data_IF_738035330935
#
_entry.id   IF_738035330935
#
_cell.length_a   1.000
_cell.length_b   1.000
_cell.length_c   1.000
_cell.angle_alpha   90.00
_cell.angle_beta   90.00
_cell.angle_gamma   90.00
#
_symmetry.space_group_name_H-M   'P 1'
#
loop_
_entity.id
_entity.type
_entity.pdbx_description
1 polymer ?
#
# COMPACT_ATOMS: atom_id res chain seq x y z
N UNK A 1 -15.81 13.27 -2.37
CA UNK A 1 -15.98 13.06 -1.36
C UNK A 1 -16.70 12.53 -0.52
N UNK A 2 -18.58 13.01 -0.48
CA UNK A 2 -19.48 12.41 0.21
C UNK A 2 -19.30 10.73 0.13
N UNK A 3 -19.23 10.29 -0.87
CA UNK A 3 -19.55 9.15 -1.40
C UNK A 3 -18.18 8.38 -1.03
N UNK A 4 -16.86 9.01 -1.03
CA UNK A 4 -15.75 8.63 -0.44
C UNK A 4 -15.87 7.88 0.90
N UNK A 5 -16.38 9.28 1.91
CA UNK A 5 -16.49 8.87 3.51
C UNK A 5 -17.50 7.95 3.35
N UNK A 6 -18.54 7.50 2.72
CA UNK A 6 -19.52 6.68 3.26
C UNK A 6 -18.88 4.88 3.04
N UNK A 7 -17.89 5.20 2.11
CA UNK A 7 -17.47 3.45 1.71
C UNK A 7 -15.54 3.56 1.96
N UNK A 8 -15.39 4.76 2.82
CA UNK A 8 -14.12 4.39 3.63
C UNK A 8 -14.33 3.00 4.59
N UNK A 9 -14.97 3.23 5.30
CA UNK A 9 -15.54 2.04 6.10
C UNK A 9 -15.00 0.59 5.44
N UNK A 10 -14.90 0.39 4.57
CA UNK A 10 -15.27 -0.79 3.54
C UNK A 10 -13.62 -1.01 3.42
N UNK A 11 -12.55 -0.13 2.74
CA UNK A 11 -11.71 0.03 2.39
C UNK A 11 -10.08 -0.36 4.08
N UNK A 12 -10.82 0.36 5.36
CA UNK A 12 -10.38 0.39 6.48
C UNK A 12 -10.33 -1.40 6.73
N UNK A 13 -11.50 -2.03 6.42
CA UNK A 13 -12.37 -3.08 7.19
C UNK A 13 -11.14 -3.87 6.46
N UNK A 14 -10.84 -4.08 5.20
CA UNK A 14 -9.83 -5.19 4.41
C UNK A 14 -8.99 -5.66 5.35
N UNK A 15 -8.45 -4.63 6.24
CA UNK A 15 -7.46 -5.06 7.20
C UNK A 15 -8.25 -5.85 8.13
N UNK A 16 -8.11 -7.09 8.24
CA UNK A 16 -8.42 -8.01 9.47
C UNK A 16 -7.32 -8.17 10.08
N UNK A 17 -6.29 -8.26 10.39
CA UNK A 17 -5.03 -8.51 10.90
C UNK A 17 -4.78 -7.48 12.13
N UNK A 18 -4.04 -8.31 13.12
CA UNK A 18 -4.33 -7.41 14.43
C UNK A 18 -3.12 -5.75 14.58
N UNK A 19 -2.73 -5.35 13.28
CA UNK A 19 -1.91 -4.25 13.48
C UNK A 19 -2.93 -2.88 13.46
N UNK A 20 -3.88 -3.13 12.83
CA UNK A 20 -5.14 -1.77 12.90
C UNK A 20 -5.66 -1.40 14.51
N UNK A 21 -5.49 -2.84 14.54
CA UNK A 21 -6.01 -3.23 16.38
C UNK A 21 -5.13 -2.58 17.74
N UNK A 22 -3.96 -2.72 16.97
CA UNK A 22 -2.26 -2.21 17.89
C UNK A 22 -2.70 -0.68 17.72
N UNK A 23 -2.45 -0.05 16.57
CA UNK A 23 -2.83 1.45 16.52
C UNK A 23 -3.56 2.29 16.87
N UNK A 24 -5.36 1.43 17.01
CA UNK A 24 -6.18 2.05 17.94
C UNK A 24 -6.27 1.70 19.07
N UNK A 25 -6.07 0.77 19.75
CA UNK A 25 -5.70 0.24 21.16
C UNK A 25 -5.01 -0.31 21.69
N UNK A 26 -3.90 0.81 22.21
CA UNK A 26 -2.17 -0.14 22.55
C UNK A 26 -2.27 -1.22 23.32
N UNK A 27 -3.20 -1.10 24.54
CA UNK A 27 -3.14 -1.67 25.75
C UNK A 27 -4.14 -2.76 25.29
N UNK A 28 -5.34 -2.40 24.82
CA UNK A 28 -6.56 -3.95 25.19
C UNK A 28 -6.56 -4.52 23.39
N UNK A 29 -5.77 -3.81 22.99
CA UNK A 29 -5.88 -4.92 21.07
C UNK A 29 -5.65 -5.86 20.90
N UNK A 30 -5.49 -6.98 21.50
CA UNK A 30 -5.56 -8.28 21.96
C UNK A 30 -7.36 -8.85 22.07
N UNK A 31 -7.77 -8.60 23.03
CA UNK A 31 -9.27 -8.17 23.56
C UNK A 31 -9.77 -7.72 22.56
N UNK A 32 -9.73 -7.03 21.74
CA UNK A 32 -10.47 -6.17 20.99
C UNK A 32 -10.46 -6.71 19.79
N UNK A 33 -9.26 -7.42 19.10
CA UNK A 33 -9.01 -8.51 17.72
C UNK A 33 -9.58 -10.05 17.90
N UNK A 34 -9.41 -10.27 19.47
CA UNK A 34 -10.21 -11.70 19.60
C UNK A 34 -11.65 -11.75 19.63
N UNK A 35 -12.35 -10.33 19.64
CA UNK A 35 -13.76 -10.16 19.65
C UNK A 35 -13.69 -9.83 18.65
N UNK A 36 -13.14 -9.13 17.65
CA UNK A 36 -13.39 -8.50 16.17
C UNK A 36 -13.53 -9.57 15.15
N UNK A 37 -12.39 -10.73 15.50
CA UNK A 37 -12.37 -12.42 15.16
C UNK A 37 -13.57 -12.76 15.48
N UNK A 38 -14.69 -12.98 16.17
CA UNK A 38 -15.52 -13.49 16.72
C UNK A 38 -15.01 -14.63 17.09
N UNK A 39 -13.89 -15.17 18.08
CA UNK A 39 -13.74 -16.24 18.83
C UNK A 39 -14.39 -16.47 19.98
N UNK A 40 -15.29 -15.57 20.45
CA UNK A 40 -16.10 -15.17 21.40
C UNK A 40 -17.60 -15.70 21.03
N UNK A 41 -17.15 -16.07 19.62
CA UNK A 41 -18.86 -16.35 18.87
C UNK A 41 -19.18 -17.55 17.67
N UNK A 42 -18.74 -18.89 18.35
CA UNK A 42 -17.97 -19.83 17.08
C UNK A 42 -19.37 -20.59 16.63
N UNK A 43 -20.75 -20.43 17.60
CA UNK A 43 -22.06 -20.65 16.93
C UNK A 43 -22.61 -19.69 15.51
N UNK A 44 -21.62 -18.89 15.52
CA UNK A 44 -22.23 -17.69 14.99
C UNK A 44 -21.52 -17.73 13.00
N UNK A 45 -20.44 -19.05 13.53
CA UNK A 45 -19.85 -19.46 11.88
C UNK A 45 -20.39 -19.70 10.49
N UNK A 46 -21.37 -20.34 10.88
CA UNK A 46 -22.21 -20.94 9.67
C UNK A 46 -23.06 -19.68 8.68
N UNK A 47 -22.96 -19.07 9.45
CA UNK A 47 -24.26 -17.33 9.53
C UNK A 47 -22.90 -16.83 8.55
N UNK A 48 -21.98 -16.85 8.52
CA UNK A 48 -20.58 -16.32 7.87
C UNK A 48 -19.97 -16.82 6.10
N UNK A 49 -20.27 -16.13 5.40
CA UNK A 49 -19.63 -16.94 3.65
C UNK A 49 -18.14 -17.26 4.28
N UNK A 50 -17.89 -18.40 3.70
CA UNK A 50 -16.46 -18.88 3.53
C UNK A 50 -15.62 -18.01 2.42
N UNK A 51 -14.97 -17.26 2.70
CA UNK A 51 -13.76 -16.80 2.26
C UNK A 51 -12.71 -17.82 1.81
N UNK A 52 -11.57 -17.69 1.28
CA UNK A 52 -10.21 -18.24 0.11
C UNK A 52 -9.22 -17.58 1.25
N UNK A 53 -8.51 -18.64 1.87
CA UNK A 53 -7.51 -18.57 2.87
C UNK A 53 -8.08 -17.78 4.24
N UNK A 54 -9.05 -17.91 4.51
CA UNK A 54 -9.29 -17.69 5.93
C UNK A 54 -9.41 -19.08 6.75
N UNK A 55 -8.78 -18.67 7.93
CA UNK A 55 -8.95 -19.71 9.06
C UNK A 55 -10.55 -20.73 9.30
N UNK A 56 -10.01 -21.82 10.33
CA UNK A 56 -11.62 -22.75 10.22
C UNK A 56 -12.72 -21.95 10.64
N UNK A 57 -12.90 -21.03 11.50
CA UNK A 57 -13.96 -20.39 12.09
C UNK A 57 -14.57 -19.02 11.63
N UNK A 58 -13.97 -18.92 10.43
CA UNK A 58 -14.07 -18.04 9.27
C UNK A 58 -13.70 -16.27 10.21
N UNK A 59 -12.53 -16.02 10.95
CA UNK A 59 -12.52 -15.32 12.20
C UNK A 59 -12.09 -13.91 10.82
N UNK A 60 -12.01 -13.59 9.58
CA UNK A 60 -11.22 -12.67 8.96
C UNK A 60 -12.48 -11.78 8.07
N UNK A 61 -13.54 -13.67 7.69
CA UNK A 61 -15.21 -12.45 7.67
C UNK A 61 -15.54 -11.74 8.43
N UNK A 62 -15.78 -12.72 9.76
CA UNK A 62 -16.19 -11.99 11.26
C UNK A 62 -15.47 -10.21 11.63
N UNK A 63 -14.27 -10.62 10.83
CA UNK A 63 -13.91 -8.84 11.03
C UNK A 63 -13.74 -8.01 10.16
N UNK A 64 -13.92 -8.74 9.41
CA UNK A 64 -14.57 -7.38 7.95
C UNK A 64 -16.00 -7.01 8.48
N UNK A 65 -16.94 -7.82 8.31
CA UNK A 65 -18.42 -8.04 8.31
C UNK A 65 -18.64 -6.88 10.23
N UNK A 66 -18.13 -7.27 11.08
CA UNK A 66 -18.05 -6.23 12.36
C UNK A 66 -17.62 -5.29 12.07
N UNK A 67 -16.64 -5.02 11.29
CA UNK A 67 -16.28 -3.72 11.01
C UNK A 67 -17.18 -2.38 10.39
N UNK A 68 -17.42 -2.88 9.00
CA UNK A 68 -18.41 -2.56 8.60
C UNK A 68 -20.31 -2.63 8.83
N UNK A 69 -20.43 -3.43 9.87
CA UNK A 69 -21.66 -3.33 10.48
C UNK A 69 -22.57 -3.86 9.42
N UNK A 70 -22.31 -5.01 8.61
CA UNK A 70 -23.45 -5.43 7.48
C UNK A 70 -24.06 -6.40 7.73
N UNK A 71 -25.19 -7.40 7.36
CA UNK A 71 -25.43 -8.84 6.91
C UNK A 71 -24.18 -9.76 6.52
N UNK A 72 -24.22 -10.73 7.49
CA UNK A 72 -23.15 -11.52 6.55
C UNK A 72 -23.22 -12.09 5.18
N UNK A 73 -24.97 -12.01 5.03
CA UNK A 73 -25.25 -12.34 3.25
C UNK A 73 -24.53 -11.35 2.19
N UNK A 74 -24.53 -10.08 2.57
CA UNK A 74 -24.14 -8.79 1.55
C UNK A 74 -22.42 -9.07 1.37
N UNK A 75 -21.42 -10.11 2.05
CA UNK A 75 -20.25 -10.52 1.87
C UNK A 75 -20.49 -12.04 0.70
N UNK A 76 -20.37 -11.35 -0.40
CA UNK A 76 -20.45 -12.35 -1.40
C UNK A 76 -18.71 -13.11 -2.01
N UNK A 77 -17.85 -12.36 -2.02
CA UNK A 77 -16.79 -13.36 -2.38
C UNK A 77 -15.67 -12.42 -1.18
N UNK A 78 -14.35 -13.48 -1.73
CA UNK A 78 -13.11 -12.88 -0.89
C UNK A 78 -12.31 -13.72 -0.49
N UNK A 79 -10.82 -13.08 -1.00
CA UNK A 79 -9.85 -13.65 -0.05
C UNK A 79 -9.13 -13.18 0.73
N UNK A 80 -8.53 -13.70 1.50
CA UNK A 80 -7.61 -13.53 3.05
C UNK A 80 -6.30 -13.64 2.79
N UNK A 81 -5.49 -14.80 2.82
CA UNK A 81 -4.12 -14.89 2.20
C UNK A 81 -3.81 -14.41 1.39
N UNK A 82 -2.52 -13.61 1.46
CA UNK A 82 -1.86 -13.18 0.65
C UNK A 82 -0.53 -13.92 -0.15
N UNK A 83 -0.70 -14.07 -1.34
CA UNK A 83 0.73 -14.47 -1.70
C UNK A 83 1.49 -13.86 -2.91
N UNK A 84 2.55 -14.24 -3.15
CA UNK A 84 3.48 -12.80 -3.86
C UNK A 84 2.77 -12.77 -5.11
N UNK A 85 2.45 -11.62 -5.17
CA UNK A 85 1.37 -11.16 -6.12
C UNK A 85 -0.37 -10.68 -6.30
N UNK A 86 -0.36 -11.81 -5.26
CA UNK A 86 -2.53 -11.70 -5.15
C UNK A 86 -2.58 -11.35 -3.72
N UNK A 87 -3.23 -10.06 -4.54
CA UNK A 87 -4.51 -8.92 -3.57
C UNK A 87 -5.44 -10.27 -2.96
N UNK A 88 -5.33 -9.58 -1.27
CA UNK A 88 -6.25 -9.56 -1.04
C UNK A 88 -7.79 -8.84 -0.85
N UNK A 89 -8.94 -9.51 -1.06
CA UNK A 89 -9.91 -8.53 -1.44
C UNK A 89 -11.25 -9.02 -1.18
N UNK A 90 -12.10 -8.31 -0.92
CA UNK A 90 -13.55 -8.45 -0.47
C UNK A 90 -14.88 -8.13 -1.39
N UNK A 91 -15.62 -9.04 -1.53
CA UNK A 91 -16.46 -8.34 -2.72
C UNK A 91 -18.14 -8.24 -2.27
N UNK A 92 -18.61 -6.82 -2.08
CA UNK A 92 -20.06 -6.56 -1.04
C UNK A 92 -21.04 -6.60 -2.02
N UNK A 93 -22.07 -6.84 -1.83
CA UNK A 93 -23.48 -6.34 -2.32
C UNK A 93 -24.30 -5.11 -1.32
N UNK A 94 -24.50 -4.01 -1.38
CA UNK A 94 -25.27 -3.18 -0.98
C UNK A 94 -26.49 -2.61 -1.69
N UNK A 95 -27.32 -3.76 -1.03
CA UNK A 95 -28.62 -3.27 -2.05
C UNK A 95 -29.44 -2.53 -1.81
N UNK A 96 -29.00 -1.48 -0.63
CA UNK A 96 -29.73 -0.39 -0.09
C UNK A 96 -29.14 0.93 -1.11
N UNK A 97 -27.68 0.70 -1.49
CA UNK A 97 -27.21 1.58 -2.48
C UNK A 97 -27.26 1.22 -3.78
N UNK A 98 -27.41 -0.04 -4.29
CA UNK A 98 -27.54 -0.63 -5.72
C UNK A 98 -26.00 -0.67 -6.17
N UNK A 99 -25.22 -1.24 -5.39
CA UNK A 99 -24.13 -1.29 -5.48
C UNK A 99 -23.33 -2.44 -4.99
N UNK A 100 -22.44 -2.97 -6.39
CA UNK A 100 -21.04 -4.00 -5.79
C UNK A 100 -19.92 -3.31 -5.52
N UNK A 101 -19.47 -3.66 -4.30
CA UNK A 101 -18.40 -2.83 -4.17
C UNK A 101 -17.19 -3.74 -3.77
N UNK A 102 -15.92 -3.76 -4.01
CA UNK A 102 -14.94 -4.35 -4.53
C UNK A 102 -13.67 -3.90 -3.56
N UNK A 103 -13.62 -4.41 -2.12
CA UNK A 103 -12.38 -3.74 -1.01
C UNK A 103 -11.52 -4.37 -1.05
N UNK A 104 -9.92 -3.96 -1.99
CA UNK A 104 -8.63 -4.41 -2.17
C UNK A 104 -8.43 -3.97 -0.96
N UNK A 105 -7.43 -4.99 -0.14
CA UNK A 105 -6.56 -4.81 1.12
C UNK A 105 -5.20 -3.95 0.75
N UNK A 106 -4.95 -3.38 1.50
CA UNK A 106 -2.86 -2.94 1.28
C UNK A 106 -2.19 -3.68 2.07
N UNK A 107 -0.79 -3.46 1.91
CA UNK A 107 0.30 -4.20 2.37
C UNK A 107 -0.16 -4.09 4.03
N UNK A 108 -0.20 -5.30 5.33
CA UNK A 108 -0.13 -4.63 6.22
C UNK A 108 0.89 -3.90 7.17
N UNK A 109 2.33 -4.33 6.88
CA UNK A 109 3.65 -3.39 7.65
C UNK A 109 4.33 -2.49 6.75
N UNK A 110 4.81 -1.59 7.27
CA UNK A 110 5.19 -0.25 6.69
C UNK A 110 6.51 -0.90 5.62
N UNK A 111 7.35 -1.61 6.54
CA UNK A 111 8.88 -2.69 5.62
C UNK A 111 8.16 -3.50 4.54
N UNK A 112 6.89 -4.07 4.58
CA UNK A 112 6.62 -4.79 3.22
C UNK A 112 5.95 -3.82 2.16
N UNK A 113 5.59 -2.22 2.86
CA UNK A 113 5.12 -1.30 2.04
C UNK A 113 6.61 -0.91 1.60
N UNK A 114 7.73 -0.38 1.60
CA UNK A 114 8.42 0.10 1.57
C UNK A 114 9.47 -1.16 0.30
N UNK A 115 9.02 -2.57 0.46
CA UNK A 115 9.42 -3.53 -0.18
C UNK A 115 8.59 -3.41 -1.71
N UNK A 116 7.67 -3.42 -1.41
CA UNK A 116 6.59 -3.16 -2.41
C UNK A 116 6.78 -2.18 -3.01
N UNK A 117 6.51 -0.89 -2.85
CA UNK A 117 7.13 0.71 -3.43
C UNK A 117 8.56 0.99 -4.21
N UNK A 118 9.49 -0.19 -3.82
CA UNK A 118 10.79 -0.17 -4.53
C UNK A 118 10.91 -1.34 -5.91
N UNK A 119 9.40 -1.39 -6.17
CA UNK A 119 9.72 -2.90 -7.36
C UNK A 119 9.64 -1.88 -8.91
N UNK A 120 9.80 -2.85 -9.80
CA UNK A 120 10.44 -1.88 -10.86
C UNK A 120 9.35 -2.18 -11.91
N UNK A 121 9.23 -0.58 -12.78
CA UNK A 121 8.26 -0.41 -13.44
C UNK A 121 7.68 -2.05 -14.59
N UNK A 122 6.38 -1.98 -15.21
CA UNK A 122 5.64 -2.76 -15.98
C UNK A 122 5.53 -2.22 -17.06
N UNK A 123 5.38 -2.57 -18.06
CA UNK A 123 4.36 -2.18 -19.13
C UNK A 123 3.13 -2.53 -19.65
N UNK A 124 2.07 -1.69 -19.52
CA UNK A 124 0.59 -2.17 -19.72
C UNK A 124 1.11 -2.43 -21.02
N UNK A 125 0.21 -4.08 -20.98
CA UNK A 125 -0.18 -4.08 -22.52
C UNK A 125 -1.86 -3.46 -23.56
N UNK A 126 -1.69 -3.34 -24.48
CA UNK A 126 -2.92 -2.95 -24.59
C UNK A 126 -4.45 -3.67 -24.70
N UNK A 127 -4.71 -4.83 -23.63
CA UNK A 127 -5.59 -5.15 -22.89
C UNK A 127 -5.79 -4.59 -21.51
N UNK A 128 -4.71 -4.36 -20.81
CA UNK A 128 -4.77 -3.79 -19.51
C UNK A 128 -5.58 -2.63 -19.57
N UNK A 129 -5.39 -1.68 -20.82
CA UNK A 129 -5.49 -0.72 -21.50
C UNK A 129 -6.79 -0.40 -22.07
N UNK A 130 -7.76 -1.41 -22.34
CA UNK A 130 -8.82 -1.28 -23.12
C UNK A 130 -9.91 -0.56 -22.67
N UNK A 131 -9.99 -0.47 -21.95
CA UNK A 131 -11.23 0.61 -21.11
C UNK A 131 -10.96 2.26 -21.01
N UNK A 132 -9.54 2.52 -21.39
CA UNK A 132 -8.61 4.00 -21.64
C UNK A 132 -9.01 4.24 -23.48
N UNK A 133 -8.40 3.25 -24.40
CA UNK A 133 -8.49 3.56 -25.56
C UNK A 133 -10.00 3.25 -26.02
N UNK A 134 -10.91 2.30 -25.62
CA UNK A 134 -11.81 2.03 -26.18
C UNK A 134 -13.40 2.27 -25.34
N UNK A 135 -13.28 2.94 -24.65
CA UNK A 135 -14.22 3.41 -23.85
C UNK A 135 -15.11 4.63 -24.44
N UNK A 136 -16.16 4.53 -24.38
CA UNK A 136 -17.03 5.98 -25.74
C UNK A 136 -17.23 6.94 -24.75
N UNK A 137 -17.02 6.57 -23.46
CA UNK A 137 -17.36 7.85 -22.19
C UNK A 137 -15.94 8.78 -22.08
N UNK A 138 -15.07 8.33 -22.46
CA UNK A 138 -13.96 9.04 -22.06
C UNK A 138 -13.89 9.89 -23.38
N UNK A 139 -13.08 11.27 -23.57
CA UNK A 139 -13.01 12.63 -24.54
C UNK A 139 -12.11 11.72 -25.62
N UNK A 140 -12.53 11.83 -26.68
CA UNK A 140 -11.41 11.65 -28.05
C UNK A 140 -10.12 11.73 -27.55
N UNK A 141 -9.90 13.34 -27.34
CA UNK A 141 -8.35 13.46 -27.20
C UNK A 141 -7.48 12.79 -26.42
N UNK A 142 -8.11 12.34 -25.01
CA UNK A 142 -7.50 11.25 -23.52
C UNK A 142 -7.10 9.87 -24.74
N UNK A 143 -8.56 9.67 -25.31
CA UNK A 143 -8.24 7.98 -26.19
C UNK A 143 -6.79 8.22 -27.11
N UNK A 144 -7.11 9.04 -28.33
CA UNK A 144 -5.71 9.06 -28.83
C UNK A 144 -4.30 9.53 -28.55
N UNK A 145 -4.51 10.95 -26.96
CA UNK A 145 -3.40 10.84 -26.32
C UNK A 145 -2.81 9.38 -25.76
N UNK A 146 -3.68 8.17 -25.43
CA UNK A 146 -2.96 7.24 -25.03
C UNK A 146 -2.47 6.32 -26.24
N UNK A 147 -3.35 6.07 -27.20
CA UNK A 147 -2.71 5.32 -28.15
C UNK A 147 -1.78 5.82 -28.95
N UNK A 148 -1.42 7.37 -29.10
CA UNK A 148 0.03 7.91 -29.57
C UNK A 148 0.75 8.12 -29.06
N UNK A 149 0.95 7.77 -27.41
CA UNK A 149 2.51 7.59 -26.86
C UNK A 149 2.58 6.34 -25.78
N UNK A 150 1.91 5.48 -26.76
CA UNK A 150 2.41 4.33 -25.60
C UNK A 150 3.61 4.05 -26.36
N UNK A 151 4.76 2.99 -25.47
CA UNK A 151 3.86 2.13 -24.63
C UNK A 151 3.79 3.16 -22.97
N UNK A 152 2.91 2.43 -22.19
CA UNK A 152 2.69 3.35 -21.03
C UNK A 152 3.25 1.90 -20.19
N UNK A 153 3.09 2.57 -18.33
CA UNK A 153 3.83 2.01 -17.43
C UNK A 153 3.11 2.25 -16.40
N UNK A 154 3.06 1.18 -15.79
CA UNK A 154 2.89 1.34 -14.13
C UNK A 154 4.11 0.30 -13.23
N UNK A 155 3.83 0.72 -11.76
CA UNK A 155 4.58 -0.08 -10.78
C UNK A 155 4.30 -1.88 -10.66
N UNK A 156 5.16 -2.33 -10.85
CA UNK A 156 4.93 -3.57 -11.62
C UNK A 156 4.56 -4.47 -10.52
N UNK A 157 4.55 -4.75 -9.30
CA UNK A 157 4.10 -5.21 -8.14
C UNK A 157 2.65 -4.87 -8.32
N UNK A 158 2.17 -4.00 -8.78
CA UNK A 158 0.81 -3.65 -8.57
C UNK A 158 0.01 -3.52 -9.79
N UNK A 159 1.02 -3.59 -11.11
CA UNK A 159 0.05 -4.27 -12.24
C UNK A 159 -0.03 -5.62 -11.97
N UNK A 160 1.07 -6.35 -11.99
CA UNK A 160 0.86 -8.47 -11.46
C UNK A 160 -0.26 -8.41 -10.39
N UNK A 161 -0.47 -7.78 -9.46
CA UNK A 161 -1.68 -7.79 -8.43
C UNK A 161 -3.15 -7.39 -8.84
N UNK A 162 -2.68 -6.54 -9.76
CA UNK A 162 -4.29 -5.92 -10.38
C UNK A 162 -4.91 -6.86 -11.76
N UNK A 163 -3.58 -7.50 -12.11
CA UNK A 163 -3.99 -8.43 -13.23
C UNK A 163 -4.09 -9.61 -13.11
N UNK A 164 -3.68 -9.95 -11.78
CA UNK A 164 -4.62 -11.40 -11.27
C UNK A 164 -5.81 -11.35 -10.62
N UNK A 165 -6.25 -10.18 -10.33
CA UNK A 165 -7.12 -9.73 -9.35
C UNK A 165 -8.40 -9.86 -10.74
N UNK A 166 -8.12 -9.16 -11.97
CA UNK A 166 -8.78 -9.11 -12.79
C UNK A 166 -9.37 -10.28 -13.30
N UNK A 167 -8.51 -11.18 -13.23
CA UNK A 167 -8.88 -12.55 -13.84
C UNK A 167 -9.87 -13.60 -12.69
N UNK A 168 -9.28 -13.28 -11.21
CA UNK A 168 -9.96 -14.11 -10.52
C UNK A 168 -11.88 -13.55 -10.35
N UNK A 169 -11.86 -12.13 -10.80
CA UNK A 169 -13.18 -11.59 -10.98
C UNK A 169 -13.54 -11.28 -11.96
N UNK A 170 -13.23 -11.53 -13.45
CA UNK A 170 -13.69 -11.93 -14.60
C UNK A 170 -13.62 -13.45 -15.26
N UNK A 171 -12.47 -14.21 -14.64
CA UNK A 171 -12.00 -15.47 -15.37
C UNK A 171 -13.22 -16.59 -14.23
N UNK A 172 -13.31 -17.64 -14.96
CA UNK A 172 -14.46 -18.69 -14.52
C UNK A 172 -13.59 -19.62 -13.82
N UNK A 173 -13.73 -19.44 -12.32
CA UNK A 173 -13.36 -20.90 -11.62
C UNK A 173 -13.57 -21.99 -12.17
N UNK A 174 -13.48 -22.61 -12.81
CA UNK A 174 -13.78 -24.14 -13.30
C UNK A 174 -13.10 -25.40 -12.70
N UNK A 175 -13.04 -25.77 -11.97
CA UNK A 175 -12.27 -27.18 -11.76
C UNK A 175 -11.05 -27.63 -13.10
N UNK A 176 -10.16 -27.96 -12.30
CA UNK A 176 -9.85 -28.92 -13.44
C UNK A 176 -10.34 -30.57 -13.77
N UNK A 177 -11.57 -30.31 -14.21
CA UNK A 177 -12.06 -31.33 -14.36
C UNK A 177 -12.39 -31.34 -15.91
N UNK A 178 -11.79 -32.83 -16.68
CA UNK A 178 -12.58 -32.91 -18.10
C UNK A 178 -14.02 -32.92 -18.02
N UNK A 179 -14.58 -32.33 -19.04
CA UNK A 179 -15.72 -32.25 -20.31
C UNK A 179 -15.27 -31.58 -21.02
N UNK A 180 -15.05 -32.93 -21.94
CA UNK A 180 -15.08 -32.03 -23.49
C UNK A 180 -17.40 -31.56 -23.56
N UNK A 181 -17.20 -31.12 -24.74
CA UNK A 181 -18.62 -30.64 -24.75
C UNK A 181 -19.92 -30.29 -24.19
N UNK A 182 -19.52 -28.59 -24.03
CA UNK A 182 -20.44 -27.83 -24.79
C UNK A 182 -20.21 -26.29 -24.49
N UNK A 183 -20.20 -25.50 -26.17
CA UNK A 183 -20.33 -24.44 -25.69
C UNK A 183 -20.79 -23.39 -25.28
N UNK A 184 -21.12 -23.46 -23.88
CA UNK A 184 -21.21 -22.52 -23.21
C UNK A 184 -20.29 -21.46 -22.66
N UNK A 185 -19.96 -20.19 -22.86
CA UNK A 185 -19.10 -19.27 -22.77
C UNK A 185 -19.03 -19.13 -21.39
N UNK A 186 -18.83 -19.57 -20.47
CA UNK A 186 -18.59 -19.23 -18.97
C UNK A 186 -18.47 -18.17 -18.84
N UNK A 187 -19.23 -17.68 -17.67
CA UNK A 187 -19.81 -16.54 -17.19
C UNK A 187 -18.65 -15.90 -16.06
N UNK A 188 -17.72 -14.83 -16.30
CA UNK A 188 -17.12 -14.53 -14.93
C UNK A 188 -17.57 -13.76 -13.42
N UNK A 189 -17.33 -14.21 -12.78
CA UNK A 189 -18.19 -14.06 -11.53
C UNK A 189 -19.05 -12.66 -11.38
N UNK A 190 -17.78 -11.50 -11.58
CA UNK A 190 -18.38 -10.05 -11.27
C UNK A 190 -19.78 -9.97 -12.87
N UNK A 191 -19.65 -10.87 -14.12
CA UNK A 191 -20.48 -10.43 -14.73
C UNK A 191 -22.24 -11.49 -14.21
N UNK A 192 -21.92 -12.37 -13.90
CA UNK A 192 -22.76 -13.34 -12.97
C UNK A 192 -23.87 -12.44 -12.33
N UNK A 193 -22.80 -11.77 -11.67
CA UNK A 193 -22.83 -11.05 -10.20
C UNK A 193 -24.07 -9.41 -11.16
N UNK A 194 -23.87 -8.58 -12.42
CA UNK A 194 -24.70 -7.46 -12.52
C UNK A 194 -25.04 -7.33 -14.39
N UNK A 195 -24.99 -8.51 -14.79
CA UNK A 195 -25.27 -8.49 -15.87
C UNK A 195 -27.23 -8.73 -16.47
N UNK A 196 -27.58 -8.48 -17.67
CA UNK A 196 -29.12 -8.55 -17.62
C UNK A 196 -29.49 -9.62 -17.14
N UNK A 197 -30.43 -9.76 -16.09
CA UNK A 197 -31.56 -11.00 -15.60
C UNK A 197 -30.68 -11.60 -14.41
N UNK A 198 -29.66 -10.68 -13.80
CA UNK A 198 -29.11 -11.05 -12.91
C UNK A 198 -29.61 -10.30 -11.83
N UNK A 199 -29.26 -10.82 -10.26
CA UNK A 199 -29.32 -10.34 -9.14
C UNK A 199 -29.06 -8.27 -8.76
N UNK A 200 -28.01 -8.24 -9.04
CA UNK A 200 -27.57 -6.69 -9.38
C UNK A 200 -27.76 -6.34 -10.37
N UNK A 201 -28.33 -6.86 -11.49
CA UNK A 201 -28.75 -5.82 -12.37
C UNK A 201 -29.10 -3.93 -12.43
N UNK A 202 -28.29 -3.49 -13.26
CA UNK A 202 -28.12 -2.03 -12.93
C UNK A 202 -27.40 -1.60 -12.03
N UNK A 203 -26.60 -2.80 -11.12
CA UNK A 203 -26.25 -1.79 -9.84
C UNK A 203 -24.84 -1.32 -9.87
N UNK A 204 -24.08 -0.14 -9.62
CA UNK A 204 -22.91 0.32 -9.48
C UNK A 204 -21.49 -0.74 -9.21
N UNK A 205 -20.49 -0.44 -10.16
CA UNK A 205 -19.54 -1.14 -9.58
C UNK A 205 -18.46 0.01 -8.66
N UNK A 206 -17.94 -0.64 -7.37
CA UNK A 206 -17.41 0.81 -6.80
C UNK A 206 -16.06 -0.22 -5.99
N UNK A 207 -15.25 0.31 -6.77
CA UNK A 207 -13.71 -0.46 -5.97
C UNK A 207 -12.96 0.33 -4.82
N UNK A 208 -12.96 0.25 -3.74
CA UNK A 208 -12.32 0.48 -2.65
C UNK A 208 -11.09 0.13 -2.08
N UNK A 209 -9.92 1.20 -1.73
CA UNK A 209 -8.75 0.55 -1.41
C UNK A 209 -7.62 1.18 -0.30
N UNK A 210 -6.99 1.02 0.54
CA UNK A 210 -6.16 2.45 0.82
C UNK A 210 -4.71 1.68 1.04
N UNK A 211 -3.66 2.50 0.92
CA UNK A 211 -2.17 2.65 0.97
C UNK A 211 -2.09 1.60 -0.88
N UNK A 212 -1.16 0.15 -0.65
CA UNK A 212 -1.45 -0.36 -1.51
C UNK A 212 -2.66 -0.96 -2.30
N UNK A 213 -3.60 -1.22 -1.23
CA UNK A 213 -5.13 -1.80 -2.00
C UNK A 213 -5.32 -0.54 -2.98
N UNK A 214 -5.39 0.34 -2.39
CA UNK A 214 -5.99 1.74 -3.44
C UNK A 214 -5.30 2.01 -4.64
N UNK A 215 -3.61 1.50 -4.84
CA UNK A 215 -3.00 1.45 -6.01
C UNK A 215 -3.49 0.29 -6.87
N UNK A 216 -3.97 -0.85 -6.26
CA UNK A 216 -4.55 -1.71 -6.66
C UNK A 216 -5.58 -1.99 -7.00
N UNK A 217 -6.72 -1.32 -6.87
CA UNK A 217 -8.14 -0.97 -6.46
C UNK A 217 -8.21 0.21 -7.66
N UNK A 218 -7.29 0.74 -8.45
CA UNK A 218 -6.85 1.95 -9.50
C UNK A 218 -6.55 0.83 -10.88
N UNK A 219 -5.58 0.30 -10.72
CA UNK A 219 -5.29 0.05 -12.05
C UNK A 219 -6.62 -1.37 -12.23
N UNK A 220 -7.07 -2.13 -11.50
CA UNK A 220 -8.49 -2.92 -11.72
C UNK A 220 -9.16 -2.33 -11.79
N UNK A 221 -9.48 -1.03 -11.31
CA UNK A 221 -10.75 -0.10 -12.24
C UNK A 221 -10.85 0.57 -13.49
N UNK A 222 -9.29 0.67 -14.00
CA UNK A 222 -9.28 0.87 -15.02
C UNK A 222 -9.06 -0.47 -16.04
N UNK A 223 -8.70 -1.45 -15.50
CA UNK A 223 -9.04 -2.99 -16.77
C UNK A 223 -10.64 -3.08 -16.87
N UNK A 224 -11.45 -2.74 -15.51
CA UNK A 224 -12.74 -2.85 -15.31
C UNK A 224 -13.24 -1.78 -16.33
N UNK A 225 -12.96 -0.45 -16.09
CA UNK A 225 -14.30 0.54 -16.90
C UNK A 225 -14.53 0.48 -18.56
N UNK A 226 -13.78 -0.54 -19.40
CA UNK A 226 -14.05 -1.07 -21.11
C UNK A 226 -15.49 -1.44 -20.53
N UNK A 227 -15.49 -2.94 -19.52
CA UNK A 227 -16.73 -3.31 -19.37
C UNK A 227 -18.08 -2.87 -19.15
N UNK A 228 -17.80 -1.80 -17.75
CA UNK A 228 -18.37 -1.47 -16.62
C UNK A 228 -18.22 0.15 -16.75
N UNK A 229 -18.92 0.93 -17.63
CA UNK A 229 -18.10 2.88 -17.66
C UNK A 229 -19.16 3.28 -16.13
N UNK A 230 -20.07 2.83 -15.66
CA UNK A 230 -19.87 3.30 -14.03
C UNK A 230 -19.38 2.92 -13.19
N UNK A 231 -18.16 2.05 -13.27
CA UNK A 231 -17.29 1.76 -11.80
C UNK A 231 -16.56 2.80 -11.42
N UNK A 232 -16.11 2.98 -10.43
CA UNK A 232 -15.61 3.92 -9.99
C UNK A 232 -14.74 3.65 -8.90
N UNK A 233 -13.40 3.95 -8.48
CA UNK A 233 -12.25 3.83 -7.68
C UNK A 233 -12.08 4.99 -6.48
N UNK A 234 -12.56 4.33 -5.39
CA UNK A 234 -11.72 5.74 -4.10
C UNK A 234 -10.47 5.20 -3.41
N UNK A 235 -9.81 5.61 -3.82
CA UNK A 235 -8.30 5.22 -3.13
C UNK A 235 -8.09 6.11 -2.12
N UNK A 236 -7.24 5.77 -1.11
CA UNK A 236 -7.21 6.72 0.21
C UNK A 236 -5.60 6.30 0.35
N UNK A 237 -5.01 7.33 0.27
CA UNK A 237 -3.64 7.62 0.36
C UNK A 237 -2.59 6.22 -0.43
N UNK A 238 -3.08 6.20 -1.57
CA UNK A 238 -2.65 5.32 -2.46
C UNK A 238 -1.21 5.54 -2.83
N UNK A 239 0.00 4.38 -3.49
CA UNK A 239 1.13 4.57 -3.92
C UNK A 239 0.73 5.39 -5.21
N UNK A 240 2.26 6.13 -5.90
CA UNK A 240 1.86 6.60 -7.06
C UNK A 240 2.23 5.00 -7.54
N UNK A 241 1.81 5.01 -8.94
CA UNK A 241 1.62 3.75 -9.58
C UNK A 241 1.19 3.45 -11.07
N UNK A 242 0.96 4.67 -11.58
CA UNK A 242 0.81 4.62 -13.39
C UNK A 242 1.73 5.70 -13.96
N UNK A 243 2.21 6.24 -15.02
CA UNK A 243 2.93 7.32 -15.56
C UNK A 243 1.83 8.00 -16.12
N UNK A 244 2.40 9.09 -16.29
CA UNK A 244 1.39 10.90 -16.30
C UNK A 244 0.01 10.58 -17.23
N UNK A 245 0.25 9.88 -18.30
CA UNK A 245 -0.77 9.87 -19.23
C UNK A 245 -1.92 9.23 -18.77
N UNK A 246 -1.68 8.24 -18.17
CA UNK A 246 -2.94 7.30 -17.54
C UNK A 246 -3.08 7.23 -16.10
N UNK A 247 -2.29 8.69 -15.29
CA UNK A 247 -2.78 9.08 -14.22
C UNK A 247 -3.99 10.25 -14.86
N UNK A 248 -3.53 10.94 -15.77
CA UNK A 248 -4.96 11.78 -16.28
C UNK A 248 -5.97 11.33 -16.87
N UNK A 249 -5.59 10.06 -17.79
CA UNK A 249 -7.08 9.49 -18.13
C UNK A 249 -7.54 8.71 -17.37
N UNK A 250 -7.35 8.12 -15.90
CA UNK A 250 -8.41 7.86 -14.75
C UNK A 250 -9.15 9.33 -13.93
N UNK A 251 -8.44 10.43 -14.52
CA UNK A 251 -9.43 11.46 -13.79
C UNK A 251 -10.99 11.25 -13.75
N UNK A 252 -11.83 10.67 -14.70
CA UNK A 252 -13.05 10.43 -15.10
C UNK A 252 -13.82 9.50 -13.83
N UNK A 253 -13.02 8.67 -13.70
CA UNK A 253 -13.24 7.47 -12.67
C UNK A 253 -12.68 6.69 -11.45
N UNK A 254 -11.48 7.73 -11.24
CA UNK A 254 -10.81 7.60 -10.23
C UNK A 254 -10.68 8.59 -9.33
N UNK A 255 -10.92 8.74 -7.58
CA UNK A 255 -10.91 9.50 -7.07
C UNK A 255 -9.79 8.90 -6.15
N UNK A 256 -9.22 9.71 -5.74
CA UNK A 256 -7.25 9.83 -5.19
C UNK A 256 -7.96 10.71 -3.78
N UNK A 257 -7.68 10.16 -2.54
CA UNK A 257 -7.98 10.97 -1.42
C UNK A 257 -6.34 11.03 -0.64
N UNK A 258 -6.10 12.15 -0.23
CA UNK A 258 -4.47 12.19 0.69
C UNK A 258 -4.60 12.99 1.92
N UNK A 259 -4.10 12.78 3.10
CA UNK A 259 -4.31 13.44 4.03
C UNK A 259 -3.25 13.49 4.83
N UNK A 260 -2.70 15.05 4.80
CA UNK A 260 -1.94 15.59 5.03
C UNK A 260 -0.91 15.30 4.41
N UNK A 261 0.54 15.18 5.11
CA UNK A 261 1.61 14.87 4.83
C UNK A 261 2.08 13.37 4.72
N UNK A 262 1.14 12.92 4.49
CA UNK A 262 1.03 10.97 4.73
C UNK A 262 2.01 10.58 3.47
N UNK A 263 2.73 9.35 3.90
CA UNK A 263 4.42 9.86 2.99
C UNK A 263 3.60 8.65 1.91
N UNK A 264 2.53 7.39 2.05
CA UNK A 264 2.81 6.41 0.72
C UNK A 264 2.17 7.17 -0.35
N UNK A 265 1.27 8.43 -0.95
CA UNK A 265 1.49 9.01 -1.68
C UNK A 265 2.38 9.26 -1.96
N UNK A 266 3.52 9.70 -1.34
CA UNK A 266 4.91 10.20 -1.92
C UNK A 266 6.12 9.20 -1.97
N UNK A 267 5.75 7.91 -2.34
CA UNK A 267 6.24 6.84 -1.83
C UNK A 267 6.63 5.94 -3.36
N UNK A 268 8.07 6.24 -3.77
CA UNK A 268 8.14 5.75 -4.82
C UNK A 268 10.16 5.58 -5.24
N UNK A 269 10.54 4.97 -6.45
CA UNK A 269 11.61 5.16 -6.36
C UNK A 269 12.52 6.49 -6.74
N UNK A 270 11.68 6.90 -7.67
CA UNK A 270 12.24 8.34 -7.75
C UNK A 270 12.49 9.42 -6.64
N UNK A 271 11.24 9.43 -5.80
CA UNK A 271 11.11 9.89 -4.55
C UNK A 271 12.32 9.79 -3.32
N UNK A 272 12.39 8.35 -3.45
CA UNK A 272 13.61 8.05 -2.54
C UNK A 272 14.84 8.13 -3.10
N UNK A 273 14.95 8.36 -4.29
CA UNK A 273 16.37 8.58 -4.87
C UNK A 273 16.50 10.13 -4.74
N UNK A 274 15.66 11.13 -4.76
CA UNK A 274 15.44 12.18 -4.55
C UNK A 274 15.90 12.68 -3.11
N UNK A 275 15.18 12.04 -2.36
CA UNK A 275 15.41 12.09 -0.59
C UNK A 275 16.74 12.09 -0.03
N UNK A 276 17.51 10.83 -0.71
CA UNK A 276 18.71 10.50 -0.69
C UNK A 276 19.66 11.45 -1.12
N UNK A 277 19.69 12.01 -2.42
CA UNK A 277 20.32 13.04 -2.95
C UNK A 277 20.54 14.72 -1.87
N UNK A 278 18.89 14.94 -1.73
CA UNK A 278 18.88 15.88 -1.32
C UNK A 278 20.27 15.67 0.57
N UNK A 279 19.75 14.34 1.34
CA UNK A 279 19.96 14.00 2.42
C UNK A 279 21.65 14.34 1.65
N UNK A 280 22.17 13.78 1.23
CA UNK A 280 24.11 13.36 0.87
C UNK A 280 24.45 15.40 0.46
N UNK A 281 23.35 16.11 -0.47
CA UNK A 281 23.61 17.82 -0.04
C UNK A 281 24.00 17.91 1.22
N UNK A 282 22.82 18.37 1.81
CA UNK A 282 23.16 18.39 3.02
C UNK A 282 23.65 18.27 4.03
N UNK A 283 24.12 16.66 3.82
CA UNK A 283 25.24 16.63 4.65
C UNK A 283 26.79 17.04 4.41
N UNK A 284 26.97 17.48 3.03
CA UNK A 284 28.28 18.25 2.70
C UNK A 284 28.13 19.30 2.72
N UNK A 285 27.22 20.26 2.79
CA UNK A 285 26.84 21.64 2.92
C UNK A 285 27.53 22.53 4.28
N UNK A 286 27.13 21.50 5.25
CA UNK A 286 27.36 21.94 6.41
C UNK A 286 29.29 22.56 7.03
N UNK A 287 29.54 23.03 8.30
CA UNK A 287 30.33 23.56 8.55
C UNK A 287 31.03 22.85 9.35
N UNK A 288 32.56 22.99 9.52
CA UNK A 288 33.25 22.21 9.89
C UNK A 288 32.82 21.25 11.80
N UNK A 289 32.56 21.88 12.05
CA UNK A 289 32.23 21.66 13.62
C UNK A 289 30.35 20.48 13.36
N UNK A 290 29.98 20.80 12.66
CA UNK A 290 28.90 20.26 12.14
C UNK A 290 29.22 18.99 11.70
N UNK A 291 30.47 18.63 10.77
CA UNK A 291 30.54 17.57 10.02
C UNK A 291 31.05 16.37 11.04
N UNK A 292 31.54 17.07 12.38
CA UNK A 292 31.52 15.78 13.31
C UNK A 292 30.32 15.21 14.08
N UNK A 293 29.45 15.45 14.39
CA UNK A 293 28.32 14.84 14.64
C UNK A 293 27.88 13.71 13.12
N UNK A 294 27.73 15.16 12.07
CA UNK A 294 27.02 14.27 10.94
C UNK A 294 27.72 12.82 10.29
N UNK A 295 29.67 13.23 10.39
CA UNK A 295 30.07 11.76 10.47
C UNK A 295 29.69 10.76 11.83
N UNK A 296 29.52 11.08 12.98
CA UNK A 296 28.68 10.23 14.05
C UNK A 296 27.58 9.60 13.89
N UNK A 297 27.01 10.44 13.36
CA UNK A 297 25.20 9.77 12.86
C UNK A 297 25.76 8.63 11.41
N UNK A 298 26.31 9.12 10.84
CA UNK A 298 26.23 8.28 9.72
C UNK A 298 27.40 7.27 9.82
N UNK A 299 28.30 6.91 10.28
CA UNK A 299 29.22 6.11 11.45
C UNK A 299 28.31 5.33 12.17
N UNK A 300 27.14 5.79 12.51
CA UNK A 300 26.09 4.89 13.45
C UNK A 300 25.00 3.98 12.76
N UNK A 301 24.73 5.12 11.83
CA UNK A 301 23.87 4.01 10.46
C UNK A 301 24.99 2.90 9.85
N UNK A 302 25.73 3.69 9.05
CA UNK A 302 26.65 2.69 8.64
C UNK A 302 27.10 1.00 9.51
N UNK A 303 27.24 1.60 10.66
CA UNK A 303 27.65 -0.02 11.70
C UNK A 303 26.24 -0.42 12.41
N UNK A 304 25.30 0.24 11.87
CA UNK A 304 23.85 -0.64 12.78
C UNK A 304 23.40 -1.48 11.30
N UNK A 305 23.88 -1.24 10.34
CA UNK A 305 23.51 -2.70 9.09
C UNK A 305 24.91 -3.56 9.26
N UNK A 306 25.94 -3.26 9.68
CA UNK A 306 26.80 -4.55 10.52
C UNK A 306 26.41 -5.04 11.35
N UNK A 307 25.61 -4.49 12.46
CA UNK A 307 25.04 -5.98 13.58
C UNK A 307 23.68 -6.60 13.00
N UNK A 308 23.11 -6.04 12.20
CA UNK A 308 21.80 -6.85 11.46
C UNK A 308 22.44 -8.46 10.48
N UNK A 309 23.58 -8.00 10.09
CA UNK A 309 24.18 -9.68 9.90
C UNK A 309 24.66 -10.23 10.88
N UNK A 310 25.07 -10.16 11.69
CA UNK A 310 25.11 -11.12 12.83
C UNK A 310 23.67 -11.76 13.91
N UNK A 311 22.76 -11.63 13.30
CA UNK A 311 21.98 -12.02 14.13
C UNK A 311 20.52 -13.34 13.15
N UNK A 312 20.66 -14.08 12.87
CA UNK A 312 19.84 -14.97 12.35
C UNK A 312 19.82 -16.02 13.71
N UNK A 313 18.78 -16.48 14.18
CA UNK A 313 18.79 -17.62 15.09
C UNK A 313 18.70 -19.22 14.20
N UNK A 314 19.51 -19.39 14.61
CA UNK A 314 19.10 -21.66 13.77
C UNK A 314 18.64 -22.19 15.36
N UNK A 315 17.40 -22.75 15.69
CA UNK A 315 16.89 -23.33 16.29
C UNK A 315 17.07 -25.02 15.40
N UNK A 316 17.71 -26.04 16.10
CA UNK A 316 17.13 -27.11 15.83
C UNK A 316 17.47 -27.84 17.51
N UNK A 317 16.63 -29.33 18.15
CA UNK A 317 16.58 -29.64 18.95
C UNK A 317 16.83 -30.97 19.86
N UNK A 318 16.83 -31.45 20.71
CA UNK A 318 17.48 -32.87 21.42
C UNK A 318 18.94 -33.37 21.50
N UNK A 319 19.01 -34.06 22.60
CA UNK A 319 18.50 -35.06 23.64
C UNK A 319 19.50 -34.72 24.63
N UNK A 320 18.49 -34.71 25.89
CA UNK A 320 18.28 -35.62 27.21
C UNK A 320 19.99 -36.06 27.66
N UNK A 321 20.89 -35.77 28.47
CA UNK A 321 21.11 -36.26 30.29
C UNK A 321 21.88 -35.76 31.26
N UNK A 322 21.23 -35.54 32.35
CA UNK A 322 21.84 -35.23 33.23
C UNK A 322 22.16 -36.30 34.02
N UNK A 323 23.58 -36.29 35.42
CA UNK A 323 23.42 -35.00 36.30
C UNK A 323 24.59 -35.23 36.39
N UNK A 324 25.16 -33.87 37.52
CA UNK A 324 25.54 -34.04 38.63
C UNK A 324 27.14 -33.37 38.55
N UNK A 325 26.98 -32.60 40.39
CA UNK A 325 28.33 -32.41 40.96
C UNK A 325 29.45 -31.25 41.02
N UNK A 326 29.49 -30.47 41.90
CA UNK A 326 30.93 -30.21 43.04
C UNK A 326 32.01 -29.43 42.69
N UNK A 327 31.82 -28.12 42.94
CA UNK A 327 32.74 -27.53 44.10
C UNK A 327 34.05 -26.76 43.90
N UNK A 328 34.66 -25.82 44.32
CA UNK A 328 35.68 -25.62 45.20
C UNK A 328 36.54 -24.61 44.29
N UNK A 329 36.27 -23.11 44.22
CA UNK A 329 36.92 -22.22 45.28
C UNK A 329 38.42 -21.73 45.70
N UNK A 330 38.75 -20.93 45.56
CA UNK A 330 40.20 -20.48 45.62
C UNK A 330 40.83 -20.67 44.88
N UNK A 331 42.25 -19.83 44.60
CA UNK A 331 43.21 -18.81 45.23
C UNK A 331 44.63 -18.31 44.90
N UNK A 332 44.92 -17.63 45.05
CA UNK A 332 46.29 -16.72 45.00
C UNK A 332 47.06 -17.15 44.87
N UNK A 333 48.00 -16.74 43.41
CA UNK A 333 49.43 -16.19 43.31
C UNK A 333 50.73 -16.65 42.37
N UNK A 334 51.67 -15.77 42.44
CA UNK A 334 52.90 -16.16 42.22
C UNK A 334 53.33 -16.06 40.76
N UNK A 335 53.79 -15.14 40.35
CA UNK A 335 55.75 -14.32 39.67
C UNK A 335 55.97 -15.53 38.55
N UNK A 336 55.86 -15.22 37.41
CA UNK A 336 57.68 -15.36 37.11
C UNK A 336 57.97 -14.47 35.73
N UNK A 337 58.31 -13.31 35.89
CA UNK A 337 59.71 -12.46 34.62
C UNK A 337 60.85 -13.53 34.73
N UNK A 338 62.16 -13.01 34.01
CA UNK A 338 61.94 -11.75 33.45
C UNK A 338 62.74 -11.85 31.78
N UNK A 339 62.99 -10.57 31.00
CA UNK A 339 63.95 -10.53 29.79
C UNK A 339 63.51 -10.70 28.89
N UNK A 340 63.91 -9.92 27.04
CA UNK A 340 64.29 -8.75 26.95
C UNK A 340 64.21 -8.59 25.18
N UNK A 341 63.99 -7.48 24.90
CA UNK A 341 64.65 -6.26 25.09
C UNK A 341 64.20 -4.99 23.74
N UNK A 342 64.32 -4.00 24.20
CA UNK A 342 64.33 -2.93 22.87
C UNK A 342 64.79 -3.71 21.49
N UNK A 343 64.20 -2.69 20.17
CA UNK A 343 64.45 -1.36 19.79
C UNK A 343 63.61 -1.20 18.97
N UNK A 344 63.76 0.50 18.56
CA UNK A 344 62.24 1.11 17.77
C UNK A 344 62.01 1.09 15.94
N UNK A 345 61.88 2.15 15.39
CA UNK A 345 60.74 1.16 14.05
C UNK A 345 60.65 1.95 12.60
N UNK A 346 59.92 1.47 12.15
CA UNK A 346 59.61 1.88 10.81
C UNK A 346 59.49 1.26 9.65
N UNK A 347 58.55 0.52 8.95
CA UNK A 347 58.88 0.99 7.75
C UNK A 347 56.53 1.11 6.76
N UNK A 348 56.71 1.75 6.11
CA UNK A 348 55.20 1.79 5.58
C UNK A 348 55.73 0.93 4.21
N UNK A 349 54.82 -0.41 4.11
CA UNK A 349 54.51 -1.13 3.00
C UNK A 349 53.18 -1.37 2.55
N UNK A 350 52.41 -1.22 1.39
CA UNK A 350 50.87 -1.74 1.05
C UNK A 350 51.10 -3.21 1.04
N UNK A 351 50.34 -3.81 1.16
CA UNK A 351 49.42 -5.59 1.10
C UNK A 351 48.50 -5.03 0.61
N UNK A 352 48.21 -5.91 -1.10
CA UNK A 352 47.03 -5.68 -1.22
C UNK A 352 46.42 -7.45 -0.69
N UNK A 353 45.30 -7.28 -0.57
CA UNK A 353 44.05 -8.53 -0.14
C UNK A 353 43.66 -8.90 -1.04
N UNK A 354 44.65 -10.24 -1.54
CA UNK A 354 43.63 -11.29 -2.09
C UNK A 354 42.09 -11.93 -1.91
N UNK A 355 41.38 -12.06 -2.55
CA UNK A 355 40.20 -12.31 -2.69
C UNK A 355 39.71 -14.17 -2.67
N UNK A 356 39.95 -14.79 -1.29
CA UNK A 356 39.56 -16.34 -1.35
C UNK A 356 38.53 -16.57 -0.79
N UNK A 357 37.44 -16.89 -1.96
CA UNK A 357 35.58 -17.13 -1.61
C UNK A 357 35.79 -18.64 -2.49
N UNK A 358 35.79 -19.50 -1.64
CA UNK A 358 35.80 -21.02 -1.70
C UNK A 358 33.95 -20.82 -2.07
N UNK A 359 33.41 -21.46 -3.29
CA UNK A 359 32.37 -21.90 -3.62
C UNK A 359 32.47 -23.68 -3.27
N UNK A 360 30.84 -23.74 -2.88
CA UNK A 360 30.41 -25.07 -2.86
C UNK A 360 29.82 -25.30 -4.50
N UNK A 361 29.84 -26.43 -5.05
CA UNK A 361 29.10 -26.78 -6.26
C UNK A 361 27.65 -27.33 -6.17
N UNK A 362 27.41 -27.14 -7.29
CA UNK A 362 25.78 -27.55 -7.22
C UNK A 362 26.13 -27.73 -9.07
N UNK A 363 26.12 -29.55 -9.30
CA UNK A 363 26.17 -30.05 -10.80
C UNK A 363 24.86 -29.89 -11.31
N UNK A 364 24.68 -29.46 -12.90
CA UNK A 364 23.69 -30.09 -13.66
C UNK A 364 22.48 -29.91 -13.98
N UNK A 365 21.95 -29.05 -14.68
CA UNK A 365 21.78 -29.40 -16.28
C UNK A 365 21.82 -27.72 -17.23
N UNK A 366 22.28 -27.30 -18.46
CA UNK A 366 22.58 -26.49 -19.63
C UNK A 366 20.71 -26.38 -19.74
N UNK A 367 20.52 -25.01 -20.32
CA UNK A 367 21.28 -24.42 -21.53
C UNK A 367 20.66 -22.94 -21.06
N UNK A 368 22.17 -22.69 -21.49
CA UNK A 368 22.15 -21.47 -22.91
C UNK A 368 21.72 -19.65 -22.37
N UNK A 369 22.32 -19.04 -21.93
CA UNK A 369 21.96 -17.58 -22.84
C UNK A 369 23.56 -16.51 -22.26
N UNK A 370 24.05 -16.16 -23.22
CA UNK A 370 25.55 -15.82 -23.28
C UNK A 370 26.06 -14.17 -22.27
N UNK A 371 26.62 -14.61 -21.58
CA UNK A 371 26.97 -13.26 -20.84
C UNK A 371 27.88 -12.27 -21.39
N UNK A 372 26.95 -11.07 -21.15
CA UNK A 372 27.41 -9.58 -21.56
C UNK A 372 27.86 -8.84 -20.35
N UNK A 373 29.29 -8.77 -20.62
CA UNK A 373 30.40 -7.87 -19.71
C UNK A 373 29.98 -7.12 -18.58
N UNK A 374 29.93 -6.87 -16.94
CA UNK A 374 29.71 -6.23 -16.57
C UNK A 374 30.53 -4.81 -17.04
N UNK A 375 30.45 -4.18 -17.72
CA UNK A 375 31.42 -2.61 -17.14
C UNK A 375 30.85 -1.93 -16.08
N UNK A 376 32.14 -1.63 -15.18
CA UNK A 376 31.91 -0.84 -14.41
C UNK A 376 31.58 0.96 -14.83
N UNK A 377 30.22 1.26 -14.97
CA UNK A 377 29.60 2.49 -14.56
C UNK A 377 27.97 2.11 -13.80
N UNK A 378 27.75 3.23 -13.62
CA UNK A 378 26.31 3.64 -12.74
C UNK A 378 26.09 4.17 -13.79
N UNK A 379 24.72 3.03 -14.80
CA UNK A 379 23.52 3.18 -15.12
C UNK A 379 22.72 3.64 -14.71
N UNK A 380 22.94 4.71 -13.78
CA UNK A 380 21.31 5.35 -13.18
C UNK A 380 20.04 4.87 -14.73
N UNK A 381 19.58 3.64 -14.52
CA UNK A 381 18.61 3.52 -15.09
C UNK A 381 17.61 4.39 -14.80
N UNK A 382 17.47 5.29 -15.39
CA UNK A 382 16.23 6.88 -14.89
C UNK A 382 15.06 5.86 -14.88
N UNK A 383 14.46 5.31 -13.77
CA UNK A 383 13.33 4.73 -13.49
C UNK A 383 11.82 5.82 -13.58
N UNK A 384 11.21 4.84 -14.68
CA UNK A 384 10.31 6.25 -14.57
C UNK A 384 9.31 6.99 -13.80
N UNK A 385 9.28 8.05 -13.74
CA UNK A 385 8.44 8.81 -12.68
C UNK A 385 6.40 8.43 -12.75
N UNK A 386 6.48 7.69 -11.72
CA UNK A 386 4.84 7.16 -11.02
C UNK A 386 4.11 7.94 -10.48
N UNK A 387 2.98 8.20 -10.98
CA UNK A 387 1.92 9.30 -10.51
C UNK A 387 1.00 9.02 -9.86
N UNK A 388 0.14 9.68 -8.70
CA UNK A 388 -1.27 8.84 -8.39
C UNK A 388 -2.31 9.34 -9.52
N UNK A 389 -2.63 8.61 -9.73
CA UNK A 389 -3.94 8.38 -10.45
C UNK A 389 -5.08 9.28 -10.01
N UNK A 390 -5.68 9.42 -11.19
CA UNK A 390 -7.25 10.51 -11.22
C UNK A 390 -7.39 11.99 -10.68
N UNK A 391 -8.38 11.77 -10.03
CA UNK A 391 -8.82 13.15 -9.27
C UNK A 391 -8.18 13.33 -8.00
N UNK A 392 -7.34 13.98 -7.43
CA UNK A 392 -6.59 14.19 -6.26
C UNK A 392 -7.55 14.79 -5.19
N UNK A 393 -7.77 14.48 -4.61
CA UNK A 393 -7.85 15.29 -3.14
C UNK A 393 -7.32 15.52 -2.07
N UNK A 394 -6.74 16.51 -1.68
CA UNK A 394 -6.06 16.80 -1.01
C UNK A 394 -7.08 16.98 0.44
N UNK A 395 -6.67 16.44 1.67
CA UNK A 395 -7.06 17.31 2.85
C UNK A 395 -5.81 17.29 3.71
N UNK A 396 -6.07 18.67 4.19
CA UNK A 396 -5.02 19.64 4.74
C UNK A 396 -5.25 20.06 6.25
N UNK A 397 -4.92 19.79 7.12
CA UNK A 397 -5.27 20.35 8.37
C UNK A 397 -4.85 21.73 8.16
N UNK A 398 -6.07 22.81 8.74
CA UNK A 398 -5.79 23.98 8.81
C UNK A 398 -4.69 24.35 9.54
N UNK A 399 -3.87 25.19 9.52
CA UNK A 399 -3.02 25.54 10.45
C UNK A 399 -3.27 26.78 11.53
N UNK A 400 -3.86 26.53 12.97
CA UNK A 400 -4.15 27.86 13.62
C UNK A 400 -3.37 28.98 13.24
N UNK A 401 -3.40 29.91 12.91
CA UNK A 401 -2.73 30.71 13.09
C UNK A 401 -2.49 31.13 14.44
N UNK A 402 -0.90 31.40 15.30
CA UNK A 402 -1.10 31.85 16.20
C UNK A 402 -1.71 33.01 16.98
N UNK A 403 -3.30 32.87 17.09
CA UNK A 403 -3.74 34.31 17.74
C UNK A 403 -3.56 34.09 19.08
N UNK A 404 -3.80 35.37 19.31
CA UNK A 404 -3.55 35.44 20.89
C UNK A 404 -4.67 35.31 21.59
N UNK A 405 -4.23 34.60 22.81
CA UNK A 405 -5.22 34.01 23.58
C UNK A 405 -7.02 34.79 24.20
N UNK A 406 -6.59 35.83 24.32
CA UNK A 406 -7.78 36.82 24.24
C UNK A 406 -8.51 37.06 22.98
N UNK A 407 -8.99 36.52 21.82
CA UNK A 407 -9.71 36.33 20.98
C UNK A 407 -10.60 35.36 20.92
N UNK A 408 -10.00 34.17 21.92
CA UNK A 408 -11.15 32.99 21.91
C UNK A 408 -12.75 33.19 22.36
N UNK A 409 -13.33 34.23 22.42
CA UNK A 409 -14.66 34.58 23.05
C UNK A 409 -15.95 33.90 21.40
N UNK A 410 -15.09 34.10 20.09
CA UNK A 410 -16.37 34.21 19.71
C UNK A 410 -16.58 32.68 18.94
N UNK A 411 -17.59 31.74 19.28
CA UNK A 411 -18.02 30.74 19.20
C UNK A 411 -18.26 30.61 17.75
N UNK A 412 -18.65 31.75 17.42
CA UNK A 412 -19.31 31.61 15.56
C UNK A 412 -18.01 31.37 14.31
N UNK A 413 -16.67 32.08 14.65
CA UNK A 413 -15.67 32.05 14.03
C UNK A 413 -14.74 30.97 14.27
N UNK A 414 -14.84 29.65 14.53
CA UNK A 414 -13.93 28.25 14.32
C UNK A 414 -14.30 28.04 13.22
N UNK A 415 -12.70 28.50 12.56
CA UNK A 415 -12.11 28.00 11.31
C UNK A 415 -12.32 26.30 11.21
N UNK A 416 -12.63 25.85 9.92
CA UNK A 416 -12.40 24.22 9.84
C UNK A 416 -11.30 23.94 10.11
N UNK A 417 -11.40 22.88 11.12
CA UNK A 417 -10.26 22.38 11.30
C UNK A 417 -9.35 21.40 10.04
N UNK A 418 -9.89 21.35 9.13
CA UNK A 418 -9.42 20.48 8.11
C UNK A 418 -10.24 21.36 7.01
N UNK A 419 -9.47 21.44 5.76
CA UNK A 419 -9.47 21.86 4.49
C UNK A 419 -9.36 20.65 3.55
N UNK A 420 -10.23 20.29 2.23
CA UNK A 420 -10.12 19.89 1.13
C UNK A 420 -9.79 20.81 -0.19
N UNK A 421 -8.99 20.10 -0.64
CA UNK A 421 -8.27 21.03 -1.80
C UNK A 421 -8.38 20.10 -3.12
N UNK A 422 -8.70 20.41 -4.56
CA UNK A 422 -7.92 19.65 -5.41
C UNK A 422 -6.81 20.48 -5.69
N UNK A 423 -5.73 19.07 -5.53
CA UNK A 423 -4.31 18.75 -5.83
C UNK A 423 -4.07 18.57 -6.92
N UNK A 424 -2.94 19.27 -7.45
CA UNK A 424 -1.96 18.68 -8.54
C UNK A 424 -0.83 17.07 -8.21
N UNK A 425 -1.29 16.43 -9.21
CA UNK A 425 -0.27 15.39 -8.73
C UNK A 425 0.93 15.60 -8.58
N UNK A 426 1.73 16.43 -9.37
CA UNK A 426 2.88 17.43 -9.07
C UNK A 426 3.19 16.91 -7.49
N UNK A 427 2.48 17.60 -6.70
CA UNK A 427 2.57 17.66 -5.13
C UNK A 427 2.61 16.74 -4.10
N UNK A 428 3.22 15.52 -5.48
CA UNK A 428 3.27 13.95 -4.70
C UNK A 428 4.30 13.56 -4.99
N UNK A 429 5.01 13.99 -5.98
CA UNK A 429 6.73 13.65 -6.45
C UNK A 429 7.79 13.23 -5.66
N UNK A 430 7.86 14.34 -4.16
CA UNK A 430 8.69 14.48 -3.32
C UNK A 430 8.00 14.07 -1.75
N UNK A 431 8.96 12.95 -1.33
CA UNK A 431 9.17 12.50 0.81
C UNK A 431 8.71 14.26 1.32
N UNK A 432 7.13 14.39 1.86
CA UNK A 432 7.74 15.56 2.84
C UNK A 432 7.86 14.88 4.18
N UNK A 433 8.81 14.89 4.74
CA UNK A 433 9.49 14.30 6.01
C UNK A 433 8.85 15.18 6.85
N UNK A 434 7.99 14.89 7.97
CA UNK A 434 6.99 15.64 8.66
C UNK A 434 7.05 13.99 10.07
N UNK A 435 6.66 14.81 11.22
CA UNK A 435 6.79 13.86 12.32
C UNK A 435 5.31 13.28 12.49
N UNK A 436 4.93 13.50 11.80
CA UNK A 436 3.15 13.22 11.51
C UNK A 436 2.90 12.44 10.21
N UNK A 437 3.73 11.66 8.93
CA UNK A 437 4.25 11.22 7.88
C UNK A 437 3.21 10.07 7.86
N UNK A 438 3.98 9.32 9.01
CA UNK A 438 3.21 7.77 9.11
C UNK A 438 1.95 7.69 9.98
N UNK A 439 1.95 8.57 11.18
CA UNK A 439 0.36 8.63 11.81
C UNK A 439 -0.70 9.21 10.85
N UNK A 440 -0.72 10.12 9.94
CA UNK A 440 -1.68 10.76 9.16
C UNK A 440 -1.76 9.79 7.71
N UNK A 441 -1.12 8.69 7.47
CA UNK A 441 -0.88 7.51 6.68
C UNK A 441 -1.97 6.47 7.34
N UNK A 442 -2.78 6.46 8.67
CA UNK A 442 -3.43 5.72 9.11
C UNK A 442 -4.82 5.60 9.00
N UNK A 443 -5.66 4.46 8.46
CA UNK A 443 -7.12 4.74 7.82
C UNK A 443 -7.47 5.83 8.44
N UNK A 444 -7.98 5.43 9.94
CA UNK A 444 -8.51 6.17 10.98
C UNK A 444 -8.41 8.08 10.85
N UNK A 445 -7.38 8.18 10.65
CA UNK A 445 -7.15 9.58 10.15
C UNK A 445 -7.50 10.24 9.13
N UNK A 446 -7.56 9.37 8.16
CA UNK A 446 -7.78 10.07 6.86
C UNK A 446 -9.58 10.01 7.00
N UNK A 447 -10.16 8.66 7.47
CA UNK A 447 -11.81 9.35 8.04
C UNK A 447 -11.78 9.81 8.57
N UNK A 448 -11.15 10.58 9.94
CA UNK A 448 -11.73 11.17 10.63
C UNK A 448 -11.41 12.67 9.90
N UNK A 449 -9.83 13.05 9.02
CA UNK A 449 -9.81 14.24 8.56
C UNK A 449 -11.24 14.30 7.51
N UNK A 450 -11.74 13.44 6.55
CA UNK A 450 -12.81 13.61 5.73
C UNK A 450 -14.03 13.65 6.55
N UNK A 451 -13.99 13.23 7.57
CA UNK A 451 -15.42 13.68 8.26
C UNK A 451 -15.49 15.16 9.13
N UNK A 452 -14.55 15.62 9.53
CA UNK A 452 -14.01 16.85 9.96
C UNK A 452 -14.63 18.36 8.49
N UNK A 453 -14.12 17.49 7.42
CA UNK A 453 -14.08 18.63 6.26
C UNK A 453 -15.41 18.90 5.96
N UNK A 454 -16.60 17.18 6.02
CA UNK A 454 -17.74 17.33 5.81
C UNK A 454 -18.89 17.72 6.88
N UNK A 455 -18.17 17.62 7.74
CA UNK A 455 -19.14 18.33 8.81
C UNK A 455 -18.69 20.10 8.69
N UNK A 456 -17.90 20.87 9.14
CA UNK A 456 -17.56 21.89 8.60
C UNK A 456 -18.17 22.85 7.36
N UNK A 457 -18.87 21.99 6.39
CA UNK A 457 -19.39 22.79 5.05
C UNK A 457 -20.97 23.04 5.95
N UNK A 458 -21.30 24.07 5.79
CA UNK A 458 -22.59 24.73 5.88
C UNK A 458 -23.85 24.09 5.27
N UNK A 459 -24.62 23.87 5.57
CA UNK A 459 -25.72 22.99 4.54
C UNK A 459 -26.02 23.71 3.34
N UNK A 460 -25.36 24.84 3.08
CA UNK A 460 -26.19 25.51 1.55
C UNK A 460 -25.71 24.90 0.86
N UNK A 461 -26.64 24.05 0.25
CA UNK A 461 -26.33 23.37 -1.00
C UNK A 461 -27.55 22.19 -1.12
N UNK A 462 -28.75 22.40 -0.15
CA UNK A 462 -30.00 21.91 -0.13
C UNK A 462 -31.28 22.65 -0.75
N UNK A 463 -30.91 23.60 -1.04
CA UNK A 463 -32.18 25.21 -1.51
C UNK A 463 -32.05 25.81 -2.60
N UNK A 464 -31.62 24.82 -3.81
CA UNK A 464 -31.48 25.60 -4.73
C UNK A 464 -31.69 24.37 -6.04
N UNK A 465 -32.36 24.17 -5.19
CA UNK A 465 -33.47 22.81 -7.22
C UNK A 465 -35.08 23.25 -7.22
N UNK A 466 -35.55 23.85 -6.02
CA UNK A 466 -36.70 24.05 -6.37
C UNK A 466 -36.91 25.59 -6.39
N UNK A 467 -37.17 26.13 -7.92
CA UNK A 467 -37.92 27.59 -8.03
C UNK A 467 -37.68 27.35 -10.17
N UNK A 468 -39.12 27.48 -10.49
CA UNK A 468 -39.40 27.28 -11.78
C UNK A 468 -38.21 27.84 -13.24
N UNK A 469 -38.75 27.22 -14.62
CA UNK A 469 -38.31 27.50 -15.35
C UNK A 469 -39.62 29.23 -15.71
N UNK A 470 -38.27 30.29 -15.88
CA UNK A 470 -39.44 31.32 -16.67
C UNK A 470 -38.40 31.98 -17.57
N UNK A 471 -39.23 32.03 -19.08
CA UNK A 471 -38.57 33.16 -20.31
C UNK A 471 -37.79 34.37 -20.03
N UNK A 472 -36.93 34.96 -20.41
CA UNK A 472 -37.34 35.96 -21.80
C UNK A 472 -35.96 36.21 -22.22
N UNK A 473 -35.85 35.75 -23.31
CA UNK A 473 -34.51 36.62 -24.71
C UNK A 473 -33.78 36.03 -25.04
#
# INVERSE_FOLDING_TARGET
>A
MREAAVLHPFAEACYTGPLLDVGRNPILFPCAWVYRQGVLTPWARLRRPALDGDNWWRGHAAAFLRFVNIAPTALVRGRVRQSKREAAYFVVVLHDKKTVLIGVRGTETPEDLITDGLCRECAFTMEDLDGLVNSEVLPVTTREKVISTFPHYGHGGIVEAARELFMQLNDCTGDNGNSENTSSKKLGFLSTLVQEGSECHGYKIRLVGHSLGGAVATVLGMMLFGRYPDVHVYAYGPLPCVDLIIAEACSQFVTTIVNNDEFSSRLSINSILRLRSAAISTLSDNSPDDTAMIQKLARRILNANKHHERRSPHQDALCNTEPDLQDLQNGLGAYNGPSSSIDEPRSYRSLQIDQDVRRIPLDGHDSGLEEAQTSSGEILVESREMFLAGLIIHVVRNRRSLFPLWKCWNPQEAEQPYKAVFAKRENFRDIAVTPSMFMDHLPWRCRFAMQRTLEGQPSQRLANSDSPVQHLV
#
